data_IF_847644349800
#
_entry.id   IF_847644349800
#
_cell.length_a   1.000
_cell.length_b   1.000
_cell.length_c   1.000
_cell.angle_alpha   90.00
_cell.angle_beta   90.00
_cell.angle_gamma   90.00
#
_symmetry.space_group_name_H-M   'P 1'
#
loop_
_entity.id
_entity.type
_entity.pdbx_description
1 polymer ?
#
# COMPACT_ATOMS: atom_id res chain seq x y z
N UNK A 1 -7.52 -10.92 3.87
CA UNK A 1 -5.83 -10.80 4.10
C UNK A 1 -5.21 -10.81 2.71
N UNK A 2 -4.69 -9.56 1.87
CA UNK A 2 -4.23 -9.75 0.74
C UNK A 2 -2.83 -9.86 0.64
N UNK A 3 -2.16 -9.99 -0.42
CA UNK A 3 -0.68 -10.54 -0.35
C UNK A 3 0.10 -9.20 -0.19
N UNK A 4 1.33 -9.12 -0.12
CA UNK A 4 2.08 -7.76 0.32
C UNK A 4 2.61 -7.54 -1.31
N UNK A 5 3.18 -6.42 -1.42
CA UNK A 5 4.00 -5.55 -2.69
C UNK A 5 5.41 -5.86 -2.61
N UNK A 6 5.42 -5.89 -3.65
CA UNK A 6 7.16 -6.36 -3.70
C UNK A 6 8.03 -5.08 -3.19
N UNK A 7 7.15 -4.08 -3.36
CA UNK A 7 8.01 -2.73 -2.23
C UNK A 7 8.33 -3.15 -0.90
N UNK A 8 6.85 -3.61 -0.57
CA UNK A 8 6.69 -3.97 1.01
C UNK A 8 7.92 -5.24 1.10
N UNK A 9 7.98 -6.55 0.33
CA UNK A 9 8.83 -7.01 0.60
C UNK A 9 9.97 -6.87 0.83
N UNK A 10 10.56 -5.54 -0.36
CA UNK A 10 12.33 -4.89 -0.17
C UNK A 10 12.18 -4.29 0.85
N UNK A 11 11.36 -3.98 1.37
CA UNK A 11 11.28 -2.82 2.92
C UNK A 11 11.95 -3.79 4.22
N UNK A 12 11.03 -5.10 4.07
CA UNK A 12 11.47 -6.45 4.91
C UNK A 12 12.31 -6.84 5.21
N UNK A 13 13.21 -6.69 3.64
CA UNK A 13 14.65 -6.98 3.93
C UNK A 13 15.39 -6.15 4.14
N UNK A 14 15.38 -4.92 4.13
CA UNK A 14 15.93 -4.16 4.53
C UNK A 14 15.88 -3.95 6.51
N UNK A 15 15.05 -4.36 6.41
CA UNK A 15 14.69 -4.35 8.44
C UNK A 15 16.31 -5.24 9.16
N UNK A 16 16.72 -6.43 7.85
CA UNK A 16 17.68 -7.23 8.68
C UNK A 16 19.21 -6.25 8.99
N UNK A 17 18.87 -5.14 7.99
CA UNK A 17 19.65 -3.98 8.46
C UNK A 17 21.32 -4.67 8.20
N UNK A 18 22.53 -3.40 8.37
CA UNK A 18 23.82 -4.25 8.11
C UNK A 18 24.62 -4.93 9.17
N UNK A 19 23.33 -6.18 9.90
CA UNK A 19 24.21 -6.82 10.99
C UNK A 19 24.54 -8.52 9.80
N UNK A 20 25.34 -8.56 9.67
CA UNK A 20 26.09 -9.61 9.05
C UNK A 20 25.75 -10.70 8.94
N UNK A 21 24.47 -11.16 9.57
CA UNK A 21 24.05 -12.60 9.36
C UNK A 21 22.53 -12.68 9.71
N UNK A 22 21.74 -11.65 9.36
CA UNK A 22 20.44 -11.74 9.22
C UNK A 22 19.49 -12.84 8.38
N UNK A 23 18.48 -13.86 9.03
CA UNK A 23 18.20 -14.77 7.93
C UNK A 23 16.70 -13.65 7.61
N UNK A 24 16.03 -14.20 6.58
CA UNK A 24 14.84 -13.65 6.19
C UNK A 24 13.79 -14.96 5.21
N UNK A 25 12.89 -15.36 6.08
CA UNK A 25 12.27 -16.60 5.78
C UNK A 25 10.91 -15.97 4.69
N UNK A 26 11.13 -15.97 3.23
CA UNK A 26 9.69 -15.82 2.79
C UNK A 26 8.56 -16.96 2.32
N UNK A 27 7.42 -16.68 3.15
CA UNK A 27 6.55 -17.83 3.13
C UNK A 27 5.65 -17.82 1.20
N UNK A 28 6.11 -17.48 0.74
CA UNK A 28 5.82 -17.73 -0.79
C UNK A 28 6.74 -18.20 -1.57
N UNK A 29 5.94 -18.48 -2.88
CA UNK A 29 7.02 -19.10 -3.91
C UNK A 29 7.90 -18.19 -4.78
N UNK A 30 9.13 -18.15 -5.50
CA UNK A 30 9.84 -16.93 -6.29
C UNK A 30 8.61 -16.70 -7.51
N UNK A 31 7.98 -17.75 -8.43
CA UNK A 31 7.19 -17.79 -9.01
C UNK A 31 5.88 -16.76 -8.81
N UNK A 32 5.44 -16.85 -6.93
CA UNK A 32 4.45 -15.75 -7.37
C UNK A 32 5.16 -14.34 -6.73
N UNK A 33 6.76 -14.40 -6.38
CA UNK A 33 7.11 -13.08 -6.25
C UNK A 33 7.53 -12.36 -7.85
N UNK A 34 7.61 -13.10 -8.91
CA UNK A 34 7.98 -12.79 -10.13
C UNK A 34 6.71 -12.32 -10.74
N UNK A 35 5.80 -13.26 -10.75
CA UNK A 35 4.93 -13.15 -11.57
C UNK A 35 3.36 -12.40 -11.29
N UNK A 36 3.36 -12.65 -9.92
CA UNK A 36 1.94 -12.43 -9.10
C UNK A 36 2.27 -10.77 -8.45
N UNK A 37 3.09 -11.30 -7.85
CA UNK A 37 3.40 -10.12 -6.99
C UNK A 37 3.28 -8.47 -7.28
N UNK A 38 2.19 -7.53 -6.94
CA UNK A 38 1.86 -6.48 -7.36
C UNK A 38 3.54 -5.41 -6.70
N UNK A 39 3.75 -4.37 -7.91
CA UNK A 39 5.28 -3.71 -7.34
C UNK A 39 4.66 -3.13 -6.26
N UNK A 40 3.37 -2.40 -6.08
CA UNK A 40 3.75 -1.63 -5.22
C UNK A 40 1.83 -2.11 -4.41
N UNK A 41 1.41 -1.48 -3.23
CA UNK A 41 0.33 -1.35 -2.78
C UNK A 41 -0.74 -0.25 -3.19
N UNK A 42 -1.85 -0.55 -3.39
CA UNK A 42 -2.95 0.50 -4.00
C UNK A 42 -2.75 1.58 -3.15
N UNK A 43 -3.35 2.71 -3.52
CA UNK A 43 -3.39 3.78 -2.28
C UNK A 43 -4.56 4.02 -1.63
N UNK A 44 -4.53 4.00 -0.52
CA UNK A 44 -5.80 3.50 0.66
C UNK A 44 -6.82 4.25 0.06
N UNK A 45 -7.13 5.51 -0.58
CA UNK A 45 -7.73 6.34 -0.88
C UNK A 45 -8.70 5.17 -1.58
N UNK A 46 -8.11 4.40 -2.86
CA UNK A 46 -8.83 2.92 -3.54
C UNK A 46 -9.42 2.10 -3.27
N UNK A 47 -9.00 1.79 -1.65
CA UNK A 47 -9.71 0.34 -0.94
C UNK A 47 -10.44 1.12 0.14
N UNK A 48 -10.26 2.00 1.21
CA UNK A 48 -11.12 2.28 2.33
C UNK A 48 -11.68 2.53 2.18
N UNK A 49 -12.79 2.15 3.31
CA UNK A 49 -14.15 3.43 3.14
C UNK A 49 -14.05 4.74 3.59
N UNK A 50 -14.57 5.56 2.67
CA UNK A 50 -14.36 7.17 2.73
C UNK A 50 -15.28 7.65 3.38
N UNK A 51 -16.11 7.05 3.72
CA UNK A 51 -17.20 8.04 5.03
C UNK A 51 -16.75 8.56 6.03
N UNK A 52 -15.66 8.66 6.67
CA UNK A 52 -15.23 9.61 7.35
C UNK A 52 -14.40 10.66 6.91
N UNK A 53 -13.75 10.49 5.80
CA UNK A 53 -13.19 11.05 5.03
C UNK A 53 -13.95 12.52 4.18
N UNK A 54 -15.13 11.89 3.64
CA UNK A 54 -15.97 12.48 3.07
C UNK A 54 -17.07 13.99 4.02
N UNK A 55 -16.50 12.92 5.12
CA UNK A 55 -17.48 14.02 6.70
C UNK A 55 -16.40 15.04 6.91
N UNK A 56 -15.22 14.57 6.69
CA UNK A 56 -14.20 15.36 6.59
C UNK A 56 -13.86 16.96 6.11
N UNK A 57 -14.04 15.79 4.60
CA UNK A 57 -13.82 17.48 3.58
C UNK A 57 -15.42 18.54 3.47
N UNK A 58 -16.23 17.77 4.09
CA UNK A 58 -17.57 18.47 4.06
C UNK A 58 -17.09 19.55 5.77
N UNK A 59 -16.82 19.14 7.13
CA UNK A 59 -16.63 20.03 7.39
C UNK A 59 -15.55 21.31 7.10
N UNK A 60 -14.75 20.86 6.21
CA UNK A 60 -13.76 22.02 5.91
C UNK A 60 -14.26 22.74 4.48
N UNK A 61 -15.26 22.57 4.47
CA UNK A 61 -16.09 23.25 3.30
C UNK A 61 -15.43 22.78 1.60
N UNK A 62 -15.14 21.60 1.35
CA UNK A 62 -14.70 21.36 -0.01
C UNK A 62 -15.70 20.46 -0.51
N UNK A 63 -16.20 20.98 -1.66
CA UNK A 63 -17.30 20.67 -2.49
C UNK A 63 -17.70 19.19 -2.39
N UNK A 64 -17.06 17.86 -2.51
CA UNK A 64 -17.00 17.07 -2.63
C UNK A 64 -16.01 16.43 -2.82
N UNK A 65 -15.54 15.09 -3.25
CA UNK A 65 -14.66 13.90 -3.60
C UNK A 65 -14.35 14.78 -5.78
N UNK A 66 -15.59 15.09 -6.26
CA UNK A 66 -15.53 15.19 -7.32
C UNK A 66 -15.04 16.27 -7.77
N UNK A 67 -14.25 17.37 -7.21
CA UNK A 67 -13.91 19.06 -7.05
C UNK A 67 -12.45 18.68 -6.64
N UNK A 68 -11.63 17.18 -6.08
CA UNK A 68 -10.51 17.04 -5.82
C UNK A 68 -9.55 17.30 -6.93
N UNK A 69 -8.25 17.27 -7.19
CA UNK A 69 -7.11 16.40 -8.34
C UNK A 69 -6.42 15.42 -7.71
N UNK A 70 -7.05 14.08 -7.46
CA UNK A 70 -6.17 13.44 -6.63
C UNK A 70 -5.26 12.73 -7.23
N UNK A 71 -3.99 12.19 -7.20
CA UNK A 71 -3.05 11.16 -7.49
C UNK A 71 -3.49 9.74 -7.96
N UNK A 72 -4.59 9.21 -7.25
CA UNK A 72 -4.86 8.08 -7.64
C UNK A 72 -6.58 8.44 -7.02
N UNK A 73 -7.38 8.31 -7.60
CA UNK A 73 -8.77 8.95 -8.01
C UNK A 73 -9.10 7.21 -7.20
N UNK A 74 -10.37 7.34 -5.74
CA UNK A 74 -10.99 6.40 -5.11
C UNK A 74 -11.91 6.09 -6.21
#
# INVERSE_FOLDING_TARGET
MQPISQSQAEIRKQILGSSSSGKLFCLYSEEFASEDMRPLKPAEMQEANLTSMVLFMKRIDIAGLGHCDFVNRP
#
